data_IF_177384026478
#
_entry.id   IF_177384026478
#
_cell.length_a   1.000
_cell.length_b   1.000
_cell.length_c   1.000
_cell.angle_alpha   90.00
_cell.angle_beta   90.00
_cell.angle_gamma   90.00
#
_symmetry.space_group_name_H-M   'P 1'
#
loop_
_entity.id
_entity.type
_entity.pdbx_description
1 polymer ?
#
# COMPACT_ATOMS: atom_id res chain seq x y z
N UNK A 1 5.45 -15.87 0.35
CA UNK A 1 4.38 -15.69 1.83
C UNK A 1 3.29 -15.74 0.88
N UNK A 2 3.19 -15.86 -0.67
CA UNK A 2 2.07 -16.31 -1.54
C UNK A 2 0.70 -17.37 -1.03
N UNK A 3 1.56 -18.11 -0.57
CA UNK A 3 1.06 -19.32 -0.67
C UNK A 3 0.25 -19.41 0.76
N UNK A 4 0.48 -18.43 1.59
CA UNK A 4 0.12 -18.23 3.30
C UNK A 4 -1.03 -17.27 2.44
N UNK A 5 -0.95 -16.67 2.09
CA UNK A 5 -2.09 -15.55 1.72
C UNK A 5 -3.23 -16.31 0.84
N UNK A 6 -2.91 -17.03 -0.10
CA UNK A 6 -3.44 -18.03 -0.66
C UNK A 6 -4.28 -19.06 0.36
N UNK A 7 -3.81 -19.39 1.35
CA UNK A 7 -4.80 -20.41 2.13
C UNK A 7 -5.41 -19.83 3.05
N UNK A 8 -4.69 -19.02 3.78
CA UNK A 8 -5.75 -17.83 4.60
C UNK A 8 -7.04 -17.50 3.67
N UNK A 9 -7.31 -16.91 2.56
CA UNK A 9 -7.96 -16.19 1.69
C UNK A 9 -9.37 -17.84 1.28
N UNK A 10 -8.04 -18.67 0.86
CA UNK A 10 -9.39 -20.03 0.25
C UNK A 10 -10.18 -20.32 1.66
N UNK A 11 -9.42 -20.37 2.87
CA UNK A 11 -10.01 -20.76 4.41
C UNK A 11 -10.82 -19.68 5.36
N UNK A 12 -10.76 -19.07 4.48
CA UNK A 12 -10.78 -17.42 5.64
C UNK A 12 -12.87 -18.07 6.25
N UNK A 13 -13.11 -18.37 5.82
CA UNK A 13 -14.90 -18.48 6.79
C UNK A 13 -14.47 -20.20 6.95
N UNK A 14 -14.03 -20.74 6.61
CA UNK A 14 -13.65 -21.95 7.92
C UNK A 14 -12.55 -21.83 8.95
N UNK A 15 -11.83 -21.04 9.31
CA UNK A 15 -11.22 -20.07 10.59
C UNK A 15 -11.95 -18.98 11.14
N UNK A 16 -12.86 -18.51 10.48
CA UNK A 16 -13.70 -17.16 11.04
C UNK A 16 -15.17 -18.11 11.60
N UNK A 17 -15.67 -18.90 11.13
CA UNK A 17 -16.97 -19.64 11.34
C UNK A 17 -17.00 -20.33 13.09
N UNK A 18 -17.88 -20.61 13.39
CA UNK A 18 -18.26 -21.39 14.26
C UNK A 18 -18.59 -22.75 13.85
N UNK A 19 -17.92 -24.04 13.71
CA UNK A 19 -17.54 -24.83 12.95
C UNK A 19 -18.75 -25.92 13.76
N UNK A 20 -20.11 -26.58 13.28
CA UNK A 20 -20.49 -27.90 13.56
C UNK A 20 -20.24 -28.95 12.81
N UNK A 21 -19.72 -29.90 13.70
CA UNK A 21 -19.83 -31.33 12.87
C UNK A 21 -20.55 -32.24 13.47
N UNK A 22 -21.58 -33.00 12.42
CA UNK A 22 -22.59 -33.71 12.86
C UNK A 22 -21.79 -35.12 12.26
N UNK A 23 -22.74 -36.24 13.05
CA UNK A 23 -22.47 -37.21 13.25
C UNK A 23 -23.01 -38.01 11.47
N UNK A 24 -22.23 -38.78 10.91
CA UNK A 24 -21.94 -38.97 9.45
C UNK A 24 -21.17 -37.92 8.33
N UNK A 25 -20.76 -37.29 8.73
CA UNK A 25 -19.70 -36.13 8.85
C UNK A 25 -20.36 -35.18 7.85
N UNK A 26 -21.48 -34.05 7.75
CA UNK A 26 -21.84 -33.16 7.73
C UNK A 26 -21.62 -31.94 8.57
N UNK A 27 -20.77 -31.09 7.84
CA UNK A 27 -20.04 -29.81 8.30
C UNK A 27 -21.28 -28.62 8.08
N UNK A 28 -21.35 -28.04 9.17
CA UNK A 28 -22.50 -26.76 9.15
C UNK A 28 -21.54 -25.53 9.46
N UNK A 29 -21.51 -24.42 8.45
CA UNK A 29 -20.15 -22.83 9.54
C UNK A 29 -21.77 -22.71 10.03
N UNK A 30 -21.12 -22.08 11.34
CA UNK A 30 -22.82 -20.99 11.80
C UNK A 30 -21.81 -19.42 11.97
N UNK A 31 -21.80 -18.65 11.57
CA UNK A 31 -21.61 -17.02 11.71
C UNK A 31 -20.21 -17.50 10.75
N UNK A 32 -19.85 -16.05 10.58
CA UNK A 32 -18.13 -16.26 10.19
C UNK A 32 -17.79 -14.79 9.64
N UNK A 33 -17.03 -14.22 8.69
CA UNK A 33 -16.48 -13.20 8.09
C UNK A 33 -17.21 -13.82 6.55
N UNK A 34 -18.31 -13.18 6.62
CA UNK A 34 -19.15 -13.43 4.72
C UNK A 34 -18.22 -11.80 4.10
N UNK A 35 -17.39 -12.39 3.56
CA UNK A 35 -16.66 -11.60 2.63
C UNK A 35 -17.41 -11.42 1.40
N UNK A 36 -18.00 -10.08 0.90
CA UNK A 36 -18.79 -10.18 -0.12
C UNK A 36 -17.56 -9.39 -1.43
N UNK A 37 -16.24 -9.62 -1.06
CA UNK A 37 -15.41 -9.27 -1.84
C UNK A 37 -14.97 -10.13 -2.60
N UNK A 38 -14.78 -9.41 -3.67
CA UNK A 38 -14.49 -10.20 -4.87
C UNK A 38 -12.44 -9.96 -5.06
N UNK A 39 -11.64 -11.34 -4.78
CA UNK A 39 -10.46 -11.26 -4.28
C UNK A 39 -9.60 -12.09 -5.85
N UNK A 40 -8.61 -11.23 -5.95
CA UNK A 40 -7.52 -11.92 -7.19
C UNK A 40 -6.63 -12.20 -6.13
N UNK A 41 -5.75 -13.27 -6.04
CA UNK A 41 -4.41 -13.59 -5.76
C UNK A 41 -3.41 -13.52 -6.72
N UNK A 42 -3.26 -12.69 -7.56
CA UNK A 42 -2.38 -12.83 -8.88
C UNK A 42 -1.11 -13.28 -8.46
N UNK A 43 -0.26 -13.92 -9.20
CA UNK A 43 1.24 -14.77 -9.23
C UNK A 43 2.30 -13.63 -9.71
N UNK A 44 3.01 -13.20 -9.22
CA UNK A 44 3.54 -11.73 -9.42
C UNK A 44 5.55 -11.94 -9.54
N UNK A 45 5.49 -13.27 -9.12
CA UNK A 45 6.97 -13.55 -9.01
C UNK A 45 7.76 -13.60 -7.73
N UNK A 46 8.26 -14.27 -7.22
CA UNK A 46 8.38 -14.23 -5.57
C UNK A 46 9.94 -13.38 -5.73
N UNK A 47 10.86 -12.69 -7.04
CA UNK A 47 11.84 -12.12 -6.76
C UNK A 47 11.15 -10.29 -7.50
N UNK A 48 10.03 -10.81 -7.77
CA UNK A 48 9.49 -9.36 -8.15
C UNK A 48 9.58 -8.13 -7.49
N UNK A 49 10.10 -6.86 -7.62
CA UNK A 49 10.39 -5.39 -6.91
C UNK A 49 8.65 -5.13 -7.12
N UNK A 50 8.55 -3.75 -6.66
CA UNK A 50 7.00 -3.41 -6.56
C UNK A 50 6.25 -2.76 -7.77
N UNK A 51 7.17 -2.67 -8.83
CA UNK A 51 6.58 -1.82 -9.87
C UNK A 51 6.56 -3.17 -10.66
N UNK A 52 7.13 -4.13 -10.46
CA UNK A 52 6.79 -5.80 -11.97
C UNK A 52 6.06 -6.35 -11.45
N UNK A 53 5.49 -6.18 -9.87
CA UNK A 53 4.46 -6.77 -9.34
C UNK A 53 3.10 -5.94 -9.97
N UNK A 54 3.47 -5.18 -9.51
CA UNK A 54 2.13 -3.57 -10.52
C UNK A 54 1.52 -4.20 -11.97
N UNK A 55 2.95 -4.17 -12.79
CA UNK A 55 2.74 -4.62 -13.87
C UNK A 55 1.91 -5.68 -14.22
N UNK A 56 2.56 -6.60 -13.32
CA UNK A 56 2.44 -7.99 -13.80
C UNK A 56 0.70 -8.34 -13.08
N UNK A 57 0.41 -7.23 -12.41
CA UNK A 57 -1.86 -7.36 -11.81
C UNK A 57 -2.33 -6.52 -12.64
N UNK A 58 -1.48 -6.31 -13.30
CA UNK A 58 -2.50 -4.93 -14.49
C UNK A 58 -3.42 -5.12 -15.35
N UNK A 59 -4.05 -6.96 -15.54
CA UNK A 59 -4.56 -7.49 -16.40
C UNK A 59 -5.73 -7.67 -15.75
N UNK A 60 -6.01 -7.61 -14.43
CA UNK A 60 -6.76 -7.68 -13.31
C UNK A 60 -7.87 -6.05 -13.02
N UNK A 61 -6.66 -4.79 -13.24
CA UNK A 61 -7.16 -3.77 -13.05
C UNK A 61 -8.29 -2.72 -14.46
N UNK A 62 -9.71 -3.08 -14.19
CA UNK A 62 -10.32 -2.58 -15.75
C UNK A 62 -10.66 -1.37 -15.53
N UNK A 63 -10.87 -0.74 -13.93
CA UNK A 63 -11.58 0.70 -13.33
C UNK A 63 -10.00 1.61 -14.50
N UNK A 64 -10.67 2.85 -14.70
CA UNK A 64 -9.68 3.96 -15.16
C UNK A 64 -8.73 4.35 -13.72
N UNK A 65 -9.39 4.53 -12.95
CA UNK A 65 -8.87 4.64 -11.64
C UNK A 65 -8.63 3.88 -10.60
N UNK A 66 -7.67 3.22 -9.75
CA UNK A 66 -7.25 2.23 -8.99
C UNK A 66 -6.45 2.75 -7.42
N UNK A 67 -7.27 2.15 -6.73
CA UNK A 67 -6.41 2.60 -5.30
C UNK A 67 -5.08 1.35 -5.10
N UNK A 68 -3.89 1.71 -4.52
CA UNK A 68 -2.51 1.05 -4.52
C UNK A 68 -2.39 1.36 -2.56
N UNK A 69 -1.66 0.20 -2.39
CA UNK A 69 -0.85 0.60 -1.21
C UNK A 69 -0.29 -0.95 -1.13
N UNK A 70 0.74 -0.79 0.32
CA UNK A 70 1.62 -1.77 0.56
C UNK A 70 0.90 -2.45 1.65
N UNK A 71 0.84 -4.18 1.38
CA UNK A 71 0.44 -4.94 2.46
C UNK A 71 0.93 -5.07 3.89
N UNK A 72 1.96 -4.10 4.22
CA UNK A 72 2.33 -3.75 5.58
C UNK A 72 1.70 -2.71 6.39
N UNK A 73 1.28 -1.53 5.24
CA UNK A 73 0.97 -0.32 5.62
C UNK A 73 -0.16 -0.45 6.43
N UNK A 74 -0.54 0.04 7.18
CA UNK A 74 -2.03 0.85 8.17
C UNK A 74 -2.10 2.18 8.37
N UNK A 75 -2.60 3.05 7.74
CA UNK A 75 -3.20 3.94 8.48
C UNK A 75 -4.35 4.29 8.61
N UNK A 76 -4.96 5.99 8.92
CA UNK A 76 -5.94 6.24 9.63
C UNK A 76 -6.49 7.44 8.80
N UNK A 77 -6.37 7.24 7.57
CA UNK A 77 -6.25 8.58 6.13
C UNK A 77 -7.87 8.19 5.81
N UNK A 78 -8.29 9.13 5.60
CA UNK A 78 -9.52 9.91 4.74
C UNK A 78 -9.59 9.38 3.30
N UNK A 79 -9.93 7.95 2.89
CA UNK A 79 -9.81 7.77 1.56
C UNK A 79 -10.47 8.73 0.84
N UNK A 80 -12.35 9.02 1.08
CA UNK A 80 -12.86 9.75 0.77
C UNK A 80 -11.82 10.76 0.65
N UNK A 81 -11.49 11.55 1.24
CA UNK A 81 -10.86 12.83 1.18
C UNK A 81 -9.50 12.75 0.09
N UNK A 82 -9.12 11.82 0.05
CA UNK A 82 -8.02 11.39 -1.09
C UNK A 82 -8.26 11.26 -2.35
N UNK A 83 -10.04 10.64 -2.42
CA UNK A 83 -10.48 10.83 -3.58
C UNK A 83 -10.79 12.11 -4.37
N UNK A 84 -11.36 12.87 -2.94
CA UNK A 84 -11.46 14.28 -3.70
C UNK A 84 -10.65 14.71 -3.56
N UNK A 85 -9.47 14.92 -3.47
CA UNK A 85 -8.49 15.88 -3.81
C UNK A 85 -8.12 14.94 -4.88
N UNK A 86 -8.07 13.87 -5.23
CA UNK A 86 -7.24 12.99 -6.72
C UNK A 86 -8.04 13.59 -8.02
N UNK A 87 -9.56 13.53 -7.12
CA UNK A 87 -10.25 13.90 -8.66
C UNK A 87 -9.98 15.78 -9.14
N UNK A 88 -9.97 16.40 -8.06
CA UNK A 88 -10.05 17.93 -7.63
C UNK A 88 -8.55 18.70 -8.70
N UNK A 89 -7.32 17.59 -9.12
CA UNK A 89 -5.94 17.95 -9.57
C UNK A 89 -6.33 17.36 -10.91
N UNK A 90 -6.80 16.21 -10.91
CA UNK A 90 -6.68 15.78 -12.42
C UNK A 90 -5.45 14.92 -12.80
N UNK A 91 -4.71 15.01 -11.97
CA UNK A 91 -3.39 14.01 -12.39
C UNK A 91 -3.42 12.70 -12.26
N UNK A 92 -2.28 12.03 -13.10
CA UNK A 92 -2.48 10.72 -13.03
C UNK A 92 -1.53 9.53 -11.36
N UNK A 93 -1.45 11.00 -10.49
CA UNK A 93 -1.01 9.90 -9.36
C UNK A 93 -1.23 10.95 -8.40
N UNK A 94 -1.74 10.55 -6.88
CA UNK A 94 -2.12 10.91 -5.91
C UNK A 94 -1.37 9.91 -4.76
N UNK A 95 -0.58 10.20 -3.53
CA UNK A 95 0.10 9.51 -2.69
C UNK A 95 0.09 10.25 -1.31
N UNK A 96 0.32 9.18 -0.04
CA UNK A 96 -0.44 9.88 1.04
C UNK A 96 1.05 10.31 1.64
N UNK A 97 1.17 11.51 1.82
CA UNK A 97 2.89 11.98 2.47
C UNK A 97 2.17 12.15 3.90
N UNK A 98 3.46 11.66 4.52
CA UNK A 98 3.56 11.61 6.29
C UNK A 98 4.22 12.18 6.77
N UNK A 99 4.45 12.90 7.91
CA UNK A 99 5.60 12.90 8.57
C UNK A 99 5.71 11.79 9.37
N UNK A 100 7.02 10.93 9.44
CA UNK A 100 7.32 10.72 10.09
C UNK A 100 8.20 11.12 11.65
N UNK A 101 8.01 9.55 12.69
CA UNK A 101 8.68 10.24 13.38
C UNK A 101 10.07 9.77 13.69
N UNK A 102 11.05 10.87 14.40
CA UNK A 102 12.30 10.46 14.31
C UNK A 102 12.68 9.55 14.72
N UNK A 103 13.51 8.85 14.71
CA UNK A 103 13.68 7.42 15.09
C UNK A 103 14.96 7.76 16.27
N UNK A 104 15.49 8.65 16.47
CA UNK A 104 16.53 9.07 17.31
C UNK A 104 16.30 10.36 17.90
N UNK A 105 16.53 10.80 19.02
CA UNK A 105 16.53 12.18 19.48
C UNK A 105 17.53 13.11 18.77
N UNK A 106 16.91 14.57 18.61
CA UNK A 106 17.23 15.84 17.93
C UNK A 106 18.49 16.28 18.29
N UNK A 107 19.18 17.13 18.34
CA UNK A 107 20.28 18.05 19.06
C UNK A 107 20.21 19.14 18.13
N UNK A 108 20.46 19.82 18.60
CA UNK A 108 20.79 21.49 18.11
C UNK A 108 22.08 21.71 18.63
N UNK A 109 23.45 21.97 18.41
CA UNK A 109 24.61 21.97 18.70
C UNK A 109 24.74 23.91 18.58
N UNK A 110 25.49 24.21 19.66
CA UNK A 110 26.21 25.46 19.71
C UNK A 110 27.28 25.58 18.86
N UNK A 111 28.44 26.47 17.89
CA UNK A 111 29.44 26.75 17.69
C UNK A 111 30.34 26.14 18.16
N UNK A 112 30.24 25.93 19.74
CA UNK A 112 31.43 25.08 20.46
C UNK A 112 30.86 24.04 20.76
N UNK A 113 30.36 23.06 19.98
CA UNK A 113 29.82 22.20 20.09
C UNK A 113 29.11 21.43 21.29
N UNK A 114 28.52 22.67 22.29
CA UNK A 114 27.38 22.22 23.50
C UNK A 114 25.83 22.38 22.80
N UNK A 115 25.28 21.14 23.36
CA UNK A 115 24.04 21.16 23.28
C UNK A 115 23.09 22.12 23.65
N UNK A 116 22.44 22.63 23.06
CA UNK A 116 21.33 23.85 22.89
C UNK A 116 20.16 23.10 23.35
N UNK A 117 19.43 22.22 22.23
CA UNK A 117 18.27 21.39 22.09
C UNK A 117 18.34 20.29 22.44
N UNK A 118 17.72 19.39 23.09
CA UNK A 118 17.80 17.80 23.01
C UNK A 118 16.11 17.63 22.71
N UNK A 119 15.52 16.71 21.82
CA UNK A 119 14.07 16.46 21.66
C UNK A 119 14.14 15.50 21.40
N UNK A 120 13.33 14.24 22.29
CA UNK A 120 13.42 12.92 21.78
C UNK A 120 12.46 12.95 21.11
N UNK A 121 12.47 11.41 19.93
CA UNK A 121 10.91 11.65 19.10
C UNK A 121 10.17 12.32 18.26
N UNK A 122 10.79 13.71 18.42
CA UNK A 122 9.43 14.89 17.68
C UNK A 122 9.18 14.14 16.56
N UNK A 123 7.91 14.39 16.06
CA UNK A 123 7.79 14.42 14.39
C UNK A 123 8.59 15.61 13.76
N UNK A 124 8.86 15.34 12.72
CA UNK A 124 9.86 15.73 11.30
C UNK A 124 8.88 16.80 11.08
N UNK A 125 8.91 18.15 11.27
CA UNK A 125 7.51 18.96 10.65
C UNK A 125 7.79 19.07 9.61
N UNK A 126 9.35 19.36 8.81
CA UNK A 126 9.44 19.72 7.74
C UNK A 126 9.84 18.48 6.63
N UNK A 127 10.03 17.75 6.84
CA UNK A 127 10.26 16.40 5.93
C UNK A 127 8.94 15.39 5.88
N UNK A 128 8.68 15.40 4.38
CA UNK A 128 7.70 14.03 4.48
C UNK A 128 8.20 13.07 3.53
N UNK A 129 7.54 11.75 3.81
CA UNK A 129 8.00 10.70 3.39
C UNK A 129 6.79 10.14 2.56
N UNK A 130 7.18 9.16 1.69
CA UNK A 130 5.92 7.97 1.19
C UNK A 130 5.16 7.54 2.21
N UNK A 131 4.35 8.00 2.73
CA UNK A 131 3.22 6.88 3.27
C UNK A 131 2.30 5.86 2.71
N UNK A 132 2.37 5.43 1.48
CA UNK A 132 1.98 4.60 0.63
C UNK A 132 0.33 5.16 0.32
N UNK A 133 -0.87 4.28 0.25
CA UNK A 133 -1.87 4.62 0.11
C UNK A 133 -2.06 5.97 -1.31
N UNK A 134 -2.02 4.83 -2.33
CA UNK A 134 -1.86 5.63 -3.70
C UNK A 134 -3.12 5.61 -4.38
N UNK A 135 -3.86 6.48 -5.44
CA UNK A 135 -4.65 6.67 -5.92
C UNK A 135 -4.16 6.93 -7.69
N UNK A 136 -4.06 6.15 -8.39
CA UNK A 136 -3.09 5.96 -9.69
C UNK A 136 -4.43 5.60 -10.81
N UNK A 137 -4.49 6.90 -12.16
CA UNK A 137 -4.78 6.49 -13.12
C UNK A 137 -4.22 5.00 -13.74
N UNK A 138 -5.29 4.67 -14.22
CA UNK A 138 -4.99 3.39 -15.33
C UNK A 138 -3.95 3.87 -16.17
N UNK A 139 -3.56 4.69 -16.53
CA UNK A 139 -2.48 5.52 -17.64
C UNK A 139 -1.26 4.99 -16.83
N UNK A 140 -1.04 5.24 -15.87
CA UNK A 140 -0.06 4.83 -15.11
C UNK A 140 0.77 3.43 -15.38
N UNK A 141 0.08 2.92 -15.57
CA UNK A 141 0.70 1.63 -15.76
C UNK A 141 1.29 0.81 -17.41
N UNK A 142 0.88 1.85 -17.90
CA UNK A 142 1.34 2.20 -19.31
C UNK A 142 3.02 2.76 -19.52
N UNK A 143 3.01 3.49 -18.32
CA UNK A 143 4.67 4.49 -17.59
C UNK A 143 5.39 2.99 -17.27
N UNK A 144 4.96 1.81 -16.21
CA UNK A 144 5.63 0.90 -15.63
C UNK A 144 6.83 0.28 -17.07
N UNK A 145 8.16 -0.15 -16.29
CA UNK A 145 9.22 -0.43 -17.44
C UNK A 145 8.89 -2.34 -17.63
N UNK A 146 8.53 -2.66 -18.69
CA UNK A 146 8.20 -4.13 -19.17
C UNK A 146 9.46 -4.91 -19.37
N UNK A 147 10.20 -4.39 -19.43
CA UNK A 147 11.60 -5.29 -19.08
C UNK A 147 12.22 -5.34 -18.19
N UNK A 148 12.22 -4.74 -17.51
CA UNK A 148 12.69 -4.69 -15.94
C UNK A 148 12.43 -5.00 -14.91
N UNK A 149 13.35 -5.40 -13.84
CA UNK A 149 12.38 -5.85 -12.15
C UNK A 149 12.66 -4.35 -10.98
N UNK A 150 11.90 -3.76 -11.59
CA UNK A 150 11.84 -2.39 -10.77
C UNK A 150 10.98 -2.02 -9.69
N UNK A 151 11.56 -1.34 -8.92
CA UNK A 151 10.88 -0.83 -7.96
C UNK A 151 9.90 0.48 -7.79
N UNK A 152 8.81 0.55 -7.49
CA UNK A 152 7.66 1.85 -7.60
C UNK A 152 8.26 2.58 -7.19
N UNK A 153 9.10 2.49 -6.11
CA UNK A 153 9.60 4.31 -5.49
C UNK A 153 10.75 4.59 -6.55
N UNK A 154 11.59 3.80 -7.06
CA UNK A 154 12.60 4.50 -8.07
C UNK A 154 12.08 5.30 -9.42
N UNK A 155 12.35 4.79 -10.87
CA UNK A 155 11.91 5.49 -11.53
C UNK A 155 10.48 6.04 -11.83
N UNK A 156 9.67 4.81 -12.28
CA UNK A 156 8.19 5.41 -11.61
C UNK A 156 7.80 6.23 -10.94
N UNK A 157 7.41 6.38 -9.98
CA UNK A 157 7.25 7.73 -8.95
C UNK A 157 8.21 9.22 -9.43
N UNK A 158 9.29 8.49 -9.43
CA UNK A 158 10.64 9.69 -9.79
C UNK A 158 10.28 10.56 -10.82
N UNK A 159 9.86 9.79 -12.16
CA UNK A 159 9.37 9.84 -13.01
C UNK A 159 8.11 11.27 -13.42
N UNK A 160 7.22 10.30 -12.32
CA UNK A 160 5.71 10.60 -12.44
C UNK A 160 5.64 12.17 -11.83
N UNK A 161 6.38 12.03 -10.80
CA UNK A 161 6.82 13.69 -9.98
C UNK A 161 7.74 14.54 -10.63
N UNK A 162 8.53 14.30 -11.29
CA UNK A 162 9.21 15.02 -12.51
C UNK A 162 8.03 15.43 -13.15
N UNK A 163 7.39 14.94 -13.51
CA UNK A 163 6.41 15.62 -14.86
C UNK A 163 5.32 16.43 -14.52
N UNK A 164 5.56 16.47 -12.89
CA UNK A 164 4.58 17.19 -12.11
C UNK A 164 3.04 16.38 -12.50
N UNK A 165 2.63 15.26 -12.36
CA UNK A 165 1.42 14.24 -12.54
C UNK A 165 1.48 13.73 -11.49
N UNK A 166 2.50 13.62 -10.06
CA UNK A 166 2.06 12.97 -8.91
C UNK A 166 1.56 13.87 -7.64
#
# INVERSE_FOLDING_TARGET
KGDVIKEYFLHVRERTATVRLHAGGRVEYESGIATDWDIILAETGEHSLTATRILRAADYVDAPLFALTYGDGLSDIDLNAELAFHRAHGKIGTMAAVHPPSRFGMMELAPDGKVRVFREKEKLHNDYINGGFFLLQKEFLARLPSQENVSLEAAPLTDLAAAGEL
#
